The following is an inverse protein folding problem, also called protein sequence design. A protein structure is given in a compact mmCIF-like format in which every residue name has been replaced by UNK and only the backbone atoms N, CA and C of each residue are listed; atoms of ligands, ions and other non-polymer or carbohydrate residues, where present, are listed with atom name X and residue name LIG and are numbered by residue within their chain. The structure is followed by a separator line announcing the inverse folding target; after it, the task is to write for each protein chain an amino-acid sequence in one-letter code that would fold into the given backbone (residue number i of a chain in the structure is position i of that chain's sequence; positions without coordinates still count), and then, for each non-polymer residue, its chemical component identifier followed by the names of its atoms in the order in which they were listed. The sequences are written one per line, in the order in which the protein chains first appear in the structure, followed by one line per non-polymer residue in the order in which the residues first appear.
data_IF_210108689437
#
_entry.id   IF_210108689437
#
_cell.length_a   1.000
_cell.length_b   1.000
_cell.length_c   1.000
_cell.angle_alpha   90.00
_cell.angle_beta   90.00
_cell.angle_gamma   90.00
#
_symmetry.space_group_name_H-M   'P 1'
#
loop_
_entity.id
_entity.type
_entity.pdbx_description
1 polymer ?
#
# COMPACT_ATOMS: atom_id res chain seq x y z
N UNK A 1 -36.77 -7.36 21.71
CA UNK A 1 -36.71 -8.64 20.90
C UNK A 1 -35.51 -8.09 19.60
N UNK A 2 -34.41 -8.57 19.81
CA UNK A 2 -32.89 -7.67 18.84
C UNK A 2 -32.73 -8.58 18.22
N UNK A 3 -33.15 -8.47 17.03
CA UNK A 3 -32.92 -8.96 15.93
C UNK A 3 -31.15 -8.72 15.04
N UNK A 4 -30.46 -9.31 15.68
CA UNK A 4 -28.88 -9.22 14.99
C UNK A 4 -29.12 -9.86 13.86
N UNK A 5 -29.35 -9.39 12.90
CA UNK A 5 -29.50 -9.79 11.89
C UNK A 5 -27.40 -9.52 11.44
N UNK A 6 -27.13 -10.79 11.58
CA UNK A 6 -25.77 -10.93 10.76
C UNK A 6 -25.84 -11.08 9.34
N UNK A 7 -25.79 -9.70 8.77
CA UNK A 7 -25.74 -10.07 7.18
C UNK A 7 -23.91 -9.93 6.89
N UNK A 8 -24.33 -12.24 6.39
CA UNK A 8 -23.23 -12.30 5.06
C UNK A 8 -23.18 -11.27 4.32
N UNK A 9 -22.21 -10.80 4.45
CA UNK A 9 -21.38 -10.14 3.18
C UNK A 9 -20.86 -10.68 2.27
N UNK A 10 -21.48 -11.21 1.21
CA UNK A 10 -21.04 -11.97 -0.09
C UNK A 10 -19.87 -11.07 -0.76
N UNK A 11 -18.69 -10.88 -0.38
CA UNK A 11 -18.11 -10.69 -1.54
C UNK A 11 -18.23 -11.32 -2.59
N UNK A 12 -18.44 -11.05 -3.87
CA UNK A 12 -18.84 -11.55 -5.06
C UNK A 12 -18.03 -10.37 -6.19
N UNK A 13 -16.60 -11.13 -6.50
CA UNK A 13 -15.97 -10.51 -7.52
C UNK A 13 -16.11 -10.48 -9.10
N UNK A 14 -17.09 -9.86 -9.42
CA UNK A 14 -17.26 -9.73 -10.80
C UNK A 14 -15.97 -8.96 -11.73
N UNK A 15 -16.06 -9.67 -13.06
CA UNK A 15 -15.10 -8.89 -13.64
C UNK A 15 -15.71 -8.50 -14.48
N UNK A 16 -15.38 -6.86 -14.27
CA UNK A 16 -16.31 -5.98 -15.05
C UNK A 16 -15.59 -6.08 -16.59
N UNK A 17 -14.52 -6.23 -16.60
CA UNK A 17 -14.10 -6.57 -18.28
C UNK A 17 -12.55 -6.65 -18.09
N UNK A 18 -12.06 -7.70 -18.98
CA UNK A 18 -10.36 -8.27 -19.44
C UNK A 18 -10.21 -7.23 -20.77
N UNK A 19 -9.18 -6.95 -20.73
CA UNK A 19 -8.69 -6.65 -22.28
C UNK A 19 -7.38 -6.33 -21.79
N UNK A 20 -6.65 -7.38 -23.56
CA UNK A 20 -5.46 -7.41 -23.86
C UNK A 20 -4.77 -5.85 -23.67
N UNK A 21 -3.80 -6.17 -23.34
CA UNK A 21 -2.73 -4.62 -23.64
C UNK A 21 -2.31 -3.85 -24.93
N UNK A 22 -2.19 -5.22 -25.74
CA UNK A 22 -2.06 -4.93 -27.27
C UNK A 22 -2.78 -3.99 -27.81
N UNK A 23 -4.34 -4.30 -27.06
CA UNK A 23 -5.72 -3.59 -28.09
C UNK A 23 -5.65 -2.46 -27.23
N UNK A 24 -5.02 -1.87 -26.50
CA UNK A 24 -5.10 -0.23 -25.76
C UNK A 24 -4.52 0.73 -26.44
N UNK A 25 -5.38 1.11 -27.13
CA UNK A 25 -4.95 2.56 -27.54
C UNK A 25 -4.62 3.80 -26.78
N UNK A 26 -3.14 4.03 -26.94
CA UNK A 26 -2.97 5.04 -25.84
C UNK A 26 -3.13 6.90 -26.02
N UNK A 27 -3.52 7.14 -27.40
CA UNK A 27 -4.19 7.77 -28.20
C UNK A 27 -5.14 7.92 -28.74
N UNK A 28 -6.71 8.22 -28.77
CA UNK A 28 -7.45 8.05 -29.36
C UNK A 28 -7.97 9.61 -29.89
N UNK A 29 -9.16 10.07 -31.19
CA UNK A 29 -9.54 11.06 -31.39
C UNK A 29 -9.99 11.26 -29.78
N UNK A 30 -9.61 13.22 -29.93
CA UNK A 30 -9.82 14.14 -28.26
C UNK A 30 -9.10 13.32 -27.43
N UNK A 31 -7.78 12.72 -27.82
CA UNK A 31 -6.67 12.28 -26.75
C UNK A 31 -7.08 11.70 -25.65
N UNK A 32 -8.07 10.82 -25.09
CA UNK A 32 -8.53 10.07 -24.91
C UNK A 32 -8.34 8.57 -25.42
N UNK A 33 -7.78 7.85 -23.83
CA UNK A 33 -7.62 6.44 -24.08
C UNK A 33 -8.46 5.48 -23.96
N UNK A 34 -8.29 4.00 -24.66
CA UNK A 34 -9.34 3.14 -24.71
C UNK A 34 -9.48 2.90 -23.47
N UNK A 35 -8.37 3.00 -22.60
CA UNK A 35 -9.12 2.74 -20.70
C UNK A 35 -9.90 3.94 -20.56
N UNK A 36 -9.74 5.39 -20.91
CA UNK A 36 -10.43 6.46 -19.96
C UNK A 36 -11.73 6.28 -20.55
N UNK A 37 -12.07 5.65 -22.16
CA UNK A 37 -13.40 5.49 -22.13
C UNK A 37 -14.50 4.45 -21.28
N UNK A 38 -13.63 3.21 -21.28
CA UNK A 38 -14.17 2.03 -20.53
C UNK A 38 -14.14 2.77 -19.43
N UNK A 39 -13.34 3.58 -18.48
CA UNK A 39 -13.72 3.96 -16.95
C UNK A 39 -14.65 4.42 -17.37
N UNK A 40 -14.79 5.44 -18.16
CA UNK A 40 -15.99 6.87 -18.34
C UNK A 40 -17.62 5.37 -18.13
N UNK A 41 -17.95 4.75 -19.18
CA UNK A 41 -18.80 4.09 -19.26
C UNK A 41 -18.95 3.71 -17.51
N UNK A 42 -17.77 2.60 -17.85
CA UNK A 42 -17.90 2.05 -15.86
C UNK A 42 -18.56 2.81 -14.59
N UNK A 43 -17.87 4.13 -14.72
CA UNK A 43 -18.41 5.08 -13.54
C UNK A 43 -19.43 5.89 -13.82
N UNK A 44 -20.14 5.71 -14.77
CA UNK A 44 -21.55 6.17 -15.50
C UNK A 44 -22.14 4.94 -14.89
N UNK A 45 -22.30 3.51 -14.96
CA UNK A 45 -23.12 2.81 -14.40
C UNK A 45 -23.03 2.47 -13.36
N UNK A 46 -21.88 2.46 -12.37
CA UNK A 46 -21.14 2.23 -10.88
C UNK A 46 -22.36 3.42 -10.42
N UNK A 47 -21.87 4.97 -11.01
CA UNK A 47 -23.45 6.18 -10.31
C UNK A 47 -24.17 5.81 -10.23
N UNK A 48 -24.98 4.95 -11.44
CA UNK A 48 -26.56 4.79 -11.58
C UNK A 48 -26.81 3.38 -10.66
N UNK A 49 -26.15 2.51 -10.39
CA UNK A 49 -25.91 2.02 -9.08
C UNK A 49 -26.22 2.47 -7.87
N UNK A 50 -25.49 3.33 -7.91
CA UNK A 50 -25.36 3.91 -6.64
C UNK A 50 -26.76 4.49 -5.95
N UNK A 51 -27.06 5.67 -6.97
CA UNK A 51 -28.54 6.22 -7.16
C UNK A 51 -30.16 5.38 -7.18
N UNK A 52 -29.29 3.87 -7.81
CA UNK A 52 -30.43 2.65 -7.68
C UNK A 52 -31.70 3.21 -8.48
N UNK A 53 -31.14 4.38 -9.81
CA UNK A 53 -32.29 4.70 -11.05
C UNK A 53 -31.30 4.58 -12.61
N UNK A 54 -32.02 4.42 -12.87
CA UNK A 54 -31.82 4.24 -14.16
C UNK A 54 -31.07 5.76 -15.05
N UNK A 55 -30.00 5.42 -15.46
CA UNK A 55 -29.36 7.06 -16.00
C UNK A 55 -30.18 7.65 -17.04
N UNK A 56 -30.67 8.74 -17.19
CA UNK A 56 -31.17 9.65 -18.12
C UNK A 56 -30.77 9.91 -19.22
N UNK A 57 -29.10 9.98 -19.29
CA UNK A 57 -28.18 10.46 -20.35
C UNK A 57 -26.83 9.00 -20.60
N UNK A 58 -26.69 9.04 -21.80
CA UNK A 58 -25.18 8.34 -21.88
C UNK A 58 -24.22 8.74 -21.36
N UNK A 59 -23.13 7.72 -20.99
CA UNK A 59 -21.71 8.20 -20.33
C UNK A 59 -21.33 9.49 -20.76
N UNK A 60 -21.37 10.52 -22.11
CA UNK A 60 -21.32 11.21 -22.62
C UNK A 60 -22.24 12.92 -22.54
N UNK A 61 -23.13 11.87 -21.49
CA UNK A 61 -24.14 13.01 -21.45
C UNK A 61 -25.08 13.37 -22.39
N UNK A 62 -24.76 12.80 -23.16
CA UNK A 62 -26.39 12.68 -24.37
C UNK A 62 -27.31 12.44 -24.10
N UNK A 63 -28.52 12.71 -24.02
CA UNK A 63 -29.82 12.27 -24.18
C UNK A 63 -29.64 10.90 -24.97
N UNK A 64 -30.61 9.56 -24.36
CA UNK A 64 -30.31 8.27 -24.87
C UNK A 64 -31.40 8.07 -26.22
N UNK A 65 -30.97 7.85 -27.30
CA UNK A 65 -31.67 7.73 -28.62
C UNK A 65 -33.08 7.55 -28.16
N UNK A 66 -34.11 8.52 -28.74
CA UNK A 66 -35.83 8.06 -29.04
C UNK A 66 -36.39 6.70 -28.79
N UNK A 67 -36.70 5.85 -28.02
CA UNK A 67 -37.02 4.41 -28.37
C UNK A 67 -36.26 3.54 -28.12
N UNK A 68 -34.85 4.19 -27.85
CA UNK A 68 -33.94 2.54 -27.54
C UNK A 68 -34.31 2.12 -25.60
N UNK A 69 -33.83 0.51 -25.24
CA UNK A 69 -34.39 0.24 -24.37
C UNK A 69 -33.64 1.37 -22.99
N UNK A 70 -32.77 1.96 -22.78
CA UNK A 70 -32.21 2.67 -22.08
C UNK A 70 -32.99 4.13 -22.22
N UNK A 71 -33.42 4.55 -22.74
CA UNK A 71 -34.39 5.64 -22.96
C UNK A 71 -35.25 5.21 -22.13
N UNK A 72 -36.46 4.24 -22.30
CA UNK A 72 -37.92 3.74 -21.81
C UNK A 72 -37.47 3.53 -20.34
N UNK A 73 -35.95 3.07 -19.95
CA UNK A 73 -35.84 2.92 -18.46
C UNK A 73 -35.09 3.88 -17.47
N UNK A 74 -35.08 5.00 -18.39
CA UNK A 74 -34.12 6.29 -17.63
C UNK A 74 -35.46 6.46 -16.73
N UNK A 75 -34.86 7.01 -15.39
CA UNK A 75 -35.70 7.92 -14.25
C UNK A 75 -35.84 6.44 -13.47
N UNK A 76 -36.31 5.23 -14.00
CA UNK A 76 -37.05 4.29 -13.35
C UNK A 76 -35.91 3.52 -11.85
N UNK A 77 -36.27 2.91 -10.95
CA UNK A 77 -35.59 2.42 -10.11
C UNK A 77 -35.53 1.47 -10.50
N UNK A 78 -34.06 1.04 -10.17
CA UNK A 78 -33.15 0.04 -10.70
C UNK A 78 -33.25 -1.38 -9.96
N UNK A 79 -33.56 -2.63 -9.89
CA UNK A 79 -32.86 -3.91 -9.07
C UNK A 79 -34.55 -3.39 -7.83
N UNK A 80 -35.22 -2.98 -8.12
CA UNK A 80 -36.41 -2.52 -6.88
C UNK A 80 -35.99 -1.42 -6.09
N UNK A 81 -34.85 -0.47 -6.48
CA UNK A 81 -34.41 0.67 -5.72
C UNK A 81 -33.33 0.26 -4.90
N UNK A 82 -32.58 -1.72 -4.92
CA UNK A 82 -31.04 -1.47 -4.40
C UNK A 82 -30.19 -0.31 -4.57
N UNK A 83 -29.90 -0.03 -3.80
CA UNK A 83 -28.08 0.50 -3.93
C UNK A 83 -27.29 -0.49 -3.92
N UNK A 84 -26.07 0.16 -4.98
CA UNK A 84 -24.64 -0.78 -4.77
C UNK A 84 -23.38 0.37 -4.46
N UNK A 85 -22.32 0.28 -3.66
CA UNK A 85 -21.30 1.02 -3.59
C UNK A 85 -20.21 0.46 -3.82
N UNK A 86 -19.30 1.21 -4.51
CA UNK A 86 -18.21 0.88 -4.39
C UNK A 86 -17.12 0.95 -3.18
N UNK A 87 -16.84 -0.12 -2.72
CA UNK A 87 -16.15 0.01 -1.01
C UNK A 87 -15.05 0.02 -1.25
N UNK A 88 -14.30 -0.24 -2.22
CA UNK A 88 -13.03 0.32 -2.32
C UNK A 88 -11.99 -0.09 -3.36
N UNK A 89 -11.23 0.81 -4.44
CA UNK A 89 -10.43 0.13 -5.36
C UNK A 89 -8.90 -0.22 -4.87
N UNK A 90 -9.20 -1.27 -4.77
CA UNK A 90 -7.40 -2.06 -4.39
C UNK A 90 -6.58 -1.80 -5.59
N UNK A 91 -5.01 -1.56 -5.46
CA UNK A 91 -4.40 -1.56 -6.70
C UNK A 91 -2.94 -1.00 -6.26
N UNK A 92 -2.20 -1.31 -7.37
CA UNK A 92 -0.85 -0.99 -6.94
C UNK A 92 -0.70 0.40 -7.21
N UNK A 93 0.44 1.29 -6.70
CA UNK A 93 0.86 2.56 -7.32
C UNK A 93 0.61 2.91 -7.81
N UNK A 94 0.75 1.90 -9.17
CA UNK A 94 1.29 2.28 -10.45
C UNK A 94 -0.35 3.03 -11.08
N UNK A 95 -0.90 1.56 -10.57
CA UNK A 95 -2.70 1.86 -11.14
C UNK A 95 -3.32 2.88 -10.97
N UNK A 96 -3.29 3.19 -9.94
CA UNK A 96 -3.94 4.14 -8.90
C UNK A 96 -3.07 5.46 -9.41
N UNK A 97 -2.13 5.66 -9.84
CA UNK A 97 -1.44 6.93 -10.66
C UNK A 97 -1.93 7.32 -12.09
N UNK A 98 -1.97 6.09 -12.77
CA UNK A 98 -2.51 5.80 -14.12
C UNK A 98 -3.71 5.91 -14.52
N UNK A 99 -4.23 4.99 -13.85
CA UNK A 99 -5.97 4.61 -13.91
C UNK A 99 -6.91 5.51 -13.19
N UNK A 100 -6.31 6.09 -11.64
CA UNK A 100 -7.53 6.39 -10.93
C UNK A 100 -6.64 8.38 -10.78
N UNK A 101 -5.20 8.22 -11.55
CA UNK A 101 -5.30 9.85 -11.96
C UNK A 101 -4.61 10.71 -10.55
N UNK A 102 -3.92 9.55 -9.55
CA UNK A 102 -3.45 10.13 -8.11
C UNK A 102 -1.86 10.48 -8.08
N UNK A 103 -1.56 11.47 -7.62
CA UNK A 103 -0.01 11.99 -7.90
C UNK A 103 0.76 10.74 -7.83
N UNK A 104 1.96 10.55 -8.74
CA UNK A 104 2.79 9.66 -9.24
C UNK A 104 3.49 9.45 -8.10
N UNK A 105 3.97 8.32 -8.08
CA UNK A 105 5.08 7.47 -6.71
C UNK A 105 6.27 8.07 -6.72
N UNK A 106 6.67 8.49 -7.95
CA UNK A 106 7.47 9.27 -8.05
C UNK A 106 7.68 11.01 -8.27
N UNK A 107 6.62 11.27 -8.11
CA UNK A 107 6.32 12.77 -8.36
C UNK A 107 7.13 13.44 -6.73
N UNK A 108 7.35 14.75 -6.67
CA UNK A 108 7.56 16.00 -5.79
C UNK A 108 6.42 15.29 -4.57
N UNK A 109 5.51 15.28 -4.61
CA UNK A 109 4.38 14.76 -3.59
C UNK A 109 3.61 13.45 -3.94
N UNK A 110 4.30 12.44 -4.04
CA UNK A 110 3.76 11.31 -4.17
C UNK A 110 2.60 10.72 -3.32
N UNK A 111 2.18 11.31 -2.28
CA UNK A 111 1.35 10.87 -0.89
C UNK A 111 -0.12 11.09 -1.55
N UNK A 112 -0.85 10.26 -1.75
CA UNK A 112 -2.54 10.69 -1.68
C UNK A 112 -3.26 11.38 -0.23
N UNK A 113 -2.19 11.16 0.73
CA UNK A 113 -3.55 11.50 1.73
C UNK A 113 -2.71 12.55 2.23
N UNK A 114 -1.54 13.05 2.46
CA UNK A 114 -0.97 14.29 3.00
C UNK A 114 0.33 14.48 1.87
N UNK A 115 0.98 15.83 2.41
CA UNK A 115 1.61 16.64 1.60
C UNK A 115 3.29 16.59 2.05
N UNK A 116 3.52 15.43 1.90
CA UNK A 116 4.79 14.45 2.16
C UNK A 116 5.67 14.92 0.71
N UNK A 117 7.08 14.93 1.29
CA UNK A 117 7.54 15.77 -0.13
C UNK A 117 8.93 14.95 -0.45
N UNK A 118 9.41 14.50 -1.53
CA UNK A 118 10.56 14.37 -1.90
C UNK A 118 11.61 15.23 -1.82
N UNK A 119 11.30 16.58 -2.11
CA UNK A 119 11.73 17.79 -2.49
C UNK A 119 13.05 18.20 -1.20
N UNK A 120 14.34 18.71 -1.64
CA UNK A 120 15.72 18.28 -0.63
C UNK A 120 14.84 19.94 0.37
N UNK A 121 14.90 20.09 1.74
CA UNK A 121 14.59 21.28 2.21
C UNK A 121 13.04 21.58 2.62
N UNK A 122 12.23 20.14 1.98
CA UNK A 122 11.15 20.65 2.50
C UNK A 122 10.44 20.66 4.32
N UNK A 123 9.70 21.42 4.22
CA UNK A 123 9.15 21.52 5.55
C UNK A 123 8.46 19.71 6.23
N UNK A 124 7.81 19.26 4.75
CA UNK A 124 6.93 17.47 4.88
C UNK A 124 8.20 16.90 4.37
N UNK A 125 9.23 16.56 4.72
CA UNK A 125 10.31 15.50 4.05
C UNK A 125 9.92 13.96 4.25
N UNK A 126 9.94 13.42 3.24
CA UNK A 126 9.97 11.90 2.88
C UNK A 126 10.61 10.98 3.91
N UNK A 127 11.90 11.65 4.74
CA UNK A 127 12.90 11.04 5.27
C UNK A 127 12.31 10.92 6.72
N UNK A 128 11.47 11.86 7.36
CA UNK A 128 10.91 12.07 8.24
C UNK A 128 9.86 11.22 8.53
N UNK A 129 10.37 9.90 9.56
CA UNK A 129 8.98 9.08 9.62
C UNK A 129 8.76 9.18 11.21
N UNK A 130 8.73 10.41 11.75
CA UNK A 130 8.80 9.98 13.23
C UNK A 130 7.53 10.24 13.78
N UNK A 131 6.87 10.31 14.71
CA UNK A 131 5.76 10.37 15.55
C UNK A 131 5.27 11.55 15.32
N UNK A 132 6.30 12.36 15.01
CA UNK A 132 6.41 14.17 15.47
C UNK A 132 6.42 14.49 14.07
N UNK A 133 6.44 13.74 13.01
CA UNK A 133 6.56 14.47 11.10
C UNK A 133 5.17 15.51 11.45
N UNK A 134 6.27 16.44 10.49
CA UNK A 134 5.33 17.53 10.05
C UNK A 134 4.33 17.48 9.08
N UNK A 135 4.29 16.52 8.47
CA UNK A 135 3.22 16.26 7.53
C UNK A 135 2.22 15.56 8.24
N UNK A 136 2.14 14.72 9.22
CA UNK A 136 0.75 13.99 9.88
C UNK A 136 -0.21 15.64 10.12
N UNK A 137 0.44 16.75 9.97
CA UNK A 137 -0.90 17.54 10.21
C UNK A 137 -1.25 18.19 9.02
N UNK A 138 -0.84 17.60 7.59
CA UNK A 138 -1.51 17.91 6.55
C UNK A 138 -1.98 17.07 5.32
N UNK A 139 -2.61 16.54 6.63
CA UNK A 139 -3.98 15.92 5.63
C UNK A 139 -4.65 16.25 4.69
N UNK A 140 -4.52 16.11 3.41
CA UNK A 140 -5.24 16.39 2.37
C UNK A 140 -6.64 16.68 2.42
N UNK A 141 -7.62 17.29 2.02
CA UNK A 141 -8.88 17.03 1.22
C UNK A 141 -9.25 16.56 0.31
N UNK A 142 -10.29 15.47 -0.31
CA UNK A 142 -10.78 15.10 -1.71
C UNK A 142 -10.80 16.37 -2.90
N UNK A 143 -10.82 17.58 -2.26
CA UNK A 143 -10.91 18.49 -3.22
C UNK A 143 -9.44 19.09 -3.50
N UNK A 144 -9.00 19.33 -2.52
CA UNK A 144 -7.20 19.62 -2.91
C UNK A 144 -6.12 18.29 -3.53
N UNK A 145 -6.77 16.98 -3.42
CA UNK A 145 -6.05 16.01 -4.08
C UNK A 145 -6.40 15.77 -5.53
N UNK A 146 -7.73 16.03 -5.67
CA UNK A 146 -8.26 16.11 -6.86
C UNK A 146 -7.22 17.74 -7.71
N UNK A 147 -7.77 18.57 -7.13
CA UNK A 147 -6.50 19.78 -7.44
C UNK A 147 -5.12 19.68 -8.14
N UNK A 148 -4.39 18.74 -6.93
CA UNK A 148 -3.35 18.50 -7.20
C UNK A 148 -2.94 16.95 -8.33
N UNK A 149 -3.88 16.33 -8.64
CA UNK A 149 -3.92 15.07 -9.56
C UNK A 149 -3.72 15.44 -10.78
N UNK A 150 -2.63 14.70 -11.79
CA UNK A 150 -2.01 15.22 -12.80
C UNK A 150 -3.09 15.13 -13.88
N UNK A 151 -3.80 14.19 -14.19
CA UNK A 151 -5.13 13.75 -14.56
C UNK A 151 -6.31 13.53 -14.05
N UNK A 152 -7.41 14.08 -14.91
CA UNK A 152 -8.86 13.70 -14.68
C UNK A 152 -9.30 12.35 -14.81
N UNK A 153 -8.89 11.33 -14.18
CA UNK A 153 -9.81 9.61 -14.32
C UNK A 153 -10.85 9.92 -13.91
N UNK A 154 -11.93 9.44 -14.84
CA UNK A 154 -13.34 9.09 -14.55
C UNK A 154 -13.63 8.58 -13.20
N UNK A 155 -12.50 7.60 -12.82
CA UNK A 155 -12.93 7.00 -11.45
C UNK A 155 -12.93 7.83 -10.38
N UNK A 156 -12.60 8.76 -10.25
CA UNK A 156 -12.53 10.15 -9.07
C UNK A 156 -13.83 10.71 -9.37
N UNK A 157 -14.97 10.68 -10.08
CA UNK A 157 -16.15 11.00 -10.30
C UNK A 157 -17.16 9.95 -9.70
N UNK A 158 -16.57 8.86 -9.10
CA UNK A 158 -17.38 7.86 -8.88
C UNK A 158 -17.88 8.29 -7.51
N UNK A 159 -19.21 8.41 -7.58
CA UNK A 159 -20.06 8.48 -6.23
C UNK A 159 -19.70 7.77 -5.16
N UNK A 160 -20.00 8.25 -3.99
CA UNK A 160 -19.44 7.54 -2.77
C UNK A 160 -17.76 7.45 -2.30
N UNK A 161 -16.98 7.15 -3.56
CA UNK A 161 -15.96 7.09 -3.49
C UNK A 161 -15.41 8.64 -3.25
N UNK A 162 -14.07 8.18 -1.85
CA UNK A 162 -13.10 9.04 -1.67
C UNK A 162 -11.91 8.44 -1.36
N UNK A 163 -10.50 9.27 -1.49
CA UNK A 163 -9.21 8.48 -1.10
C UNK A 163 -9.38 7.65 -0.30
N UNK A 164 -10.21 7.80 0.86
CA UNK A 164 -10.00 6.85 1.37
C UNK A 164 -10.41 4.85 1.38
N UNK A 165 -11.04 4.93 0.12
CA UNK A 165 -12.11 4.49 -0.55
C UNK A 165 -10.94 3.54 -1.32
N UNK A 166 -9.16 4.07 -1.60
CA UNK A 166 -8.16 3.37 -2.66
C UNK A 166 -7.05 3.69 -2.02
N UNK A 167 -7.20 2.51 -0.81
CA UNK A 167 -5.85 1.98 -0.06
C UNK A 167 -4.25 1.86 -0.59
N UNK A 168 -3.63 1.87 -0.04
CA UNK A 168 -1.93 1.28 -0.61
C UNK A 168 -2.81 -0.14 -0.24
N UNK A 169 -2.33 -0.85 -1.38
CA UNK A 169 -2.52 -2.68 -1.29
C UNK A 169 -1.10 -2.93 -0.47
N UNK A 170 -1.06 -3.84 0.53
CA UNK A 170 0.07 -4.34 1.76
C UNK A 170 0.75 -5.05 1.15
N UNK A 171 1.07 -6.05 -0.53
CA UNK A 171 1.78 -6.61 -0.95
C UNK A 171 2.69 -5.60 -1.51
N UNK A 172 2.10 -4.61 -2.07
CA UNK A 172 2.89 -3.82 -2.98
C UNK A 172 3.80 -3.12 -2.69
N UNK A 173 3.31 -2.45 -1.36
CA UNK A 173 3.67 -1.17 -0.68
C UNK A 173 4.51 -1.65 0.32
N UNK A 174 3.85 -2.98 1.15
CA UNK A 174 4.98 -3.67 2.48
C UNK A 174 5.90 -4.84 1.92
N UNK A 175 5.14 -5.99 1.26
CA UNK A 175 6.07 -7.06 0.46
C UNK A 175 7.03 -7.01 -0.14
N UNK A 176 6.99 -6.70 -1.25
CA UNK A 176 7.54 -5.69 -2.61
C UNK A 176 8.22 -4.35 -2.57
N UNK A 177 8.03 -3.45 -1.26
CA UNK A 177 8.27 -2.17 -0.90
C UNK A 177 9.09 -2.67 0.40
N UNK A 178 8.47 -2.19 1.69
CA UNK A 178 9.17 -1.90 2.62
C UNK A 178 9.55 -2.70 3.22
N UNK A 179 9.28 -3.80 3.34
CA UNK A 179 10.31 -5.27 3.67
C UNK A 179 11.15 -5.59 2.82
N UNK A 180 11.18 -5.28 1.46
CA UNK A 180 12.58 -5.48 0.76
C UNK A 180 13.78 -4.36 0.77
N UNK A 181 13.08 -3.56 0.98
CA UNK A 181 14.54 -2.47 1.51
C UNK A 181 14.85 -2.28 2.61
N UNK A 182 13.63 -2.80 4.08
CA UNK A 182 14.39 -3.40 4.90
C UNK A 182 15.33 -4.37 4.94
N UNK A 183 15.11 -5.07 4.59
CA UNK A 183 15.75 -7.00 4.04
C UNK A 183 17.08 -6.56 3.00
N UNK A 184 16.53 -5.63 2.18
CA UNK A 184 18.15 -5.10 1.45
C UNK A 184 19.33 -4.16 1.90
N UNK A 185 18.52 -3.44 2.82
CA UNK A 185 19.81 -2.60 3.64
C UNK A 185 20.21 -3.50 4.68
N UNK A 186 19.57 -4.28 5.56
CA UNK A 186 20.29 -5.69 6.62
C UNK A 186 21.48 -6.31 5.54
N UNK A 187 20.91 -7.04 4.72
CA UNK A 187 21.91 -7.51 4.15
C UNK A 187 22.78 -7.33 3.55
N UNK A 188 22.72 -5.92 3.19
CA UNK A 188 23.64 -5.38 2.55
C UNK A 188 24.82 -4.99 3.43
N UNK A 189 24.97 -4.14 5.10
CA UNK A 189 25.34 -4.08 5.94
C UNK A 189 26.00 -5.49 6.70
N UNK A 190 25.18 -6.64 6.82
CA UNK A 190 25.80 -7.51 6.61
C UNK A 190 26.61 -8.39 6.11
N UNK A 191 26.70 -8.22 5.07
CA UNK A 191 27.82 -8.38 3.95
C UNK A 191 29.07 -7.61 3.76
N UNK A 192 28.72 -5.91 3.72
CA UNK A 192 29.61 -5.46 4.01
C UNK A 192 30.44 -4.93 5.36
N UNK A 193 29.25 -5.34 6.68
CA UNK A 193 30.13 -4.73 7.61
C UNK A 193 30.24 -5.58 8.80
N UNK A 194 29.76 -6.91 8.36
CA UNK A 194 29.14 -8.08 9.51
C UNK A 194 30.41 -8.97 9.82
N UNK A 195 29.79 -10.03 10.70
CA UNK A 195 30.67 -11.18 11.01
C UNK A 195 31.33 -12.01 10.15
N UNK A 196 30.94 -12.18 8.98
CA UNK A 196 31.11 -12.98 7.59
C UNK A 196 32.49 -12.95 6.81
N UNK A 197 33.02 -13.97 6.82
CA UNK A 197 34.94 -13.70 6.32
C UNK A 197 34.72 -14.04 4.64
N UNK A 198 35.58 -13.50 4.12
CA UNK A 198 35.91 -13.99 2.67
C UNK A 198 35.44 -12.72 1.73
N UNK A 199 34.90 -12.87 0.43
CA UNK A 199 34.61 -12.58 -0.82
C UNK A 199 32.91 -11.89 -0.31
N UNK A 200 32.48 -11.49 -1.50
CA UNK A 200 31.09 -11.40 -0.88
C UNK A 200 30.04 -12.16 -1.13
N UNK A 201 30.47 -13.17 -1.90
CA UNK A 201 29.89 -14.28 -2.48
C UNK A 201 29.87 -15.27 -1.23
N UNK A 202 31.11 -15.46 -0.78
CA UNK A 202 31.00 -16.36 0.31
C UNK A 202 30.65 -16.12 1.44
N UNK A 203 30.69 -14.53 1.92
CA UNK A 203 29.69 -13.74 2.67
C UNK A 203 28.44 -13.86 2.69
N UNK A 204 27.96 -14.17 1.49
CA UNK A 204 26.55 -14.12 1.14
C UNK A 204 26.30 -15.43 1.32
N UNK A 205 26.72 -16.35 1.13
CA UNK A 205 26.89 -18.06 1.33
C UNK A 205 26.81 -18.21 3.16
N UNK A 206 27.64 -17.50 3.73
CA UNK A 206 27.44 -17.84 5.06
C UNK A 206 26.23 -17.18 5.71
N UNK A 207 25.55 -16.26 5.53
CA UNK A 207 24.55 -15.69 5.88
C UNK A 207 23.08 -16.51 5.31
N UNK A 208 23.31 -17.23 4.24
CA UNK A 208 22.21 -17.84 3.97
C UNK A 208 22.29 -19.25 4.07
N UNK A 209 23.27 -19.58 4.88
CA UNK A 209 23.58 -21.10 5.82
C UNK A 209 22.51 -20.88 6.92
N UNK A 210 23.18 -19.74 7.48
CA UNK A 210 22.35 -19.32 8.84
C UNK A 210 20.76 -18.92 8.69
N UNK A 211 20.72 -18.36 7.50
CA UNK A 211 19.13 -18.25 6.90
C UNK A 211 18.48 -19.84 6.84
N UNK A 212 19.12 -20.53 6.20
CA UNK A 212 18.12 -22.15 6.11
C UNK A 212 18.33 -22.83 7.47
N UNK A 213 19.27 -22.84 8.04
CA UNK A 213 18.72 -23.61 9.46
C UNK A 213 17.71 -22.61 10.07
N UNK A 214 17.24 -21.67 10.31
CA UNK A 214 16.28 -21.14 10.99
C UNK A 214 14.96 -21.14 9.74
N UNK A 215 15.03 -21.41 8.70
CA UNK A 215 13.85 -21.85 7.61
C UNK A 215 13.85 -23.49 7.90
N UNK A 216 14.10 -24.36 8.71
CA UNK A 216 14.49 -25.58 8.73
C UNK A 216 13.51 -25.29 10.40
N UNK A 217 14.16 -24.74 11.53
CA UNK A 217 13.73 -24.57 12.56
C UNK A 217 12.35 -24.23 12.81
N UNK A 218 12.14 -23.28 12.04
CA UNK A 218 10.77 -22.47 11.88
C UNK A 218 9.49 -23.46 10.91
N UNK A 219 10.01 -24.16 10.40
CA UNK A 219 9.32 -25.00 9.08
C UNK A 219 8.60 -24.01 8.04
N UNK A 220 9.21 -22.84 7.74
CA UNK A 220 8.72 -21.95 7.11
C UNK A 220 7.95 -22.36 5.51
N UNK A 221 7.18 -21.72 5.09
CA UNK A 221 5.85 -22.74 4.09
C UNK A 221 6.90 -22.04 2.68
N UNK A 222 7.19 -21.17 2.83
CA UNK A 222 8.00 -20.38 0.97
C UNK A 222 9.71 -19.94 1.64
N UNK A 223 10.35 -20.78 1.06
CA UNK A 223 12.04 -20.41 1.20
C UNK A 223 12.59 -19.50 0.33
N UNK A 224 13.39 -18.86 0.27
CA UNK A 224 14.75 -18.65 -0.90
C UNK A 224 15.42 -19.79 -1.00
N UNK A 225 15.53 -20.14 -2.63
CA UNK A 225 16.01 -21.58 -3.30
C UNK A 225 17.50 -21.11 -3.23
N UNK A 226 17.55 -19.87 -3.26
CA UNK A 226 18.95 -19.34 -3.19
C UNK A 226 19.33 -17.61 -2.72
N UNK A 227 20.24 -17.37 -2.62
CA UNK A 227 20.39 -15.86 -1.79
C UNK A 227 22.31 -15.71 -2.96
N UNK A 228 21.93 -14.37 -3.53
CA UNK A 228 23.05 -14.15 -4.08
C UNK A 228 22.99 -12.69 -4.22
N UNK A 229 24.43 -12.40 -4.18
CA UNK A 229 24.73 -10.58 -3.85
C UNK A 229 24.31 -9.54 -4.67
N UNK A 230 23.39 -10.15 -5.44
CA UNK A 230 23.10 -9.41 -7.22
C UNK A 230 21.85 -9.15 -6.56
N UNK A 231 21.35 -9.68 -5.98
CA UNK A 231 19.68 -10.02 -5.10
C UNK A 231 19.25 -8.50 -3.76
N UNK A 232 20.47 -7.73 -3.38
CA UNK A 232 20.54 -6.63 -2.55
C UNK A 232 21.69 -5.93 -2.55
N UNK A 233 23.00 -6.28 -3.13
CA UNK A 233 24.09 -5.19 -3.74
C UNK A 233 23.86 -4.53 -4.76
N UNK A 234 23.16 -3.82 -4.86
CA UNK A 234 22.87 -2.83 -6.37
C UNK A 234 23.54 -1.50 -5.69
N UNK A 235 23.68 -0.98 -7.03
CA UNK A 235 24.08 0.30 -7.35
C UNK A 235 22.96 1.62 -6.83
N UNK A 236 23.30 2.21 -6.37
CA UNK A 236 21.96 3.26 -5.64
C UNK A 236 21.29 2.20 -3.89
N UNK A 237 20.59 2.84 -4.01
CA UNK A 237 19.51 2.26 -2.94
C UNK A 237 19.47 1.00 -2.87
N UNK A 238 20.20 0.35 -1.12
CA UNK A 238 19.76 -0.96 -0.95
C UNK A 238 17.98 -1.54 -1.16
N UNK A 239 17.96 -2.34 -2.33
CA UNK A 239 16.76 -3.53 -2.11
C UNK A 239 16.81 -4.94 -2.70
N UNK A 240 15.96 -5.63 -1.79
CA UNK A 240 15.86 -7.22 -2.03
C UNK A 240 14.94 -7.74 -3.10
N UNK A 241 15.57 -8.22 -3.78
CA UNK A 241 14.66 -8.96 -5.06
C UNK A 241 14.12 -9.94 -4.86
N UNK A 242 13.06 -10.22 -4.51
CA UNK A 242 12.57 -11.93 -4.19
C UNK A 242 11.14 -11.26 -4.61
N UNK A 243 9.90 -12.66 -4.54
CA UNK A 243 8.42 -13.03 -4.54
C UNK A 243 8.15 -12.42 -3.25
N UNK A 244 6.48 -12.13 -3.68
CA UNK A 244 6.25 -10.92 -2.25
C UNK A 244 6.28 -12.13 -1.28
N UNK A 245 5.29 -13.27 -1.36
CA UNK A 245 5.72 -14.37 -0.29
C UNK A 245 7.17 -14.56 0.36
N UNK A 246 7.74 -14.62 -0.18
CA UNK A 246 9.77 -15.21 -0.17
C UNK A 246 9.57 -14.07 1.23
N UNK A 247 9.58 -12.81 0.48
CA UNK A 247 10.14 -11.67 1.35
C UNK A 247 9.61 -11.61 2.07
N UNK A 248 7.82 -11.55 2.96
CA UNK A 248 7.32 -11.89 3.86
C UNK A 248 7.76 -12.88 4.99
N UNK A 249 7.56 -14.09 4.13
CA UNK A 249 8.32 -15.66 5.01
C UNK A 249 9.63 -14.93 5.53
N UNK A 250 10.89 -14.31 4.77
CA UNK A 250 11.84 -14.51 5.07
C UNK A 250 12.05 -13.03 6.41
N UNK A 251 11.15 -12.02 6.01
CA UNK A 251 11.11 -11.09 7.30
C UNK A 251 10.43 -12.04 8.71
N UNK A 252 9.98 -12.54 9.10
CA UNK A 252 9.56 -13.79 10.22
C UNK A 252 10.86 -14.50 10.41
N UNK A 253 11.75 -15.01 9.99
CA UNK A 253 12.52 -15.52 10.15
C UNK A 253 13.70 -14.88 10.06
N UNK A 254 13.99 -13.55 9.62
CA UNK A 254 15.15 -12.37 10.28
C UNK A 254 15.09 -11.71 11.54
N UNK A 255 13.77 -12.13 12.23
CA UNK A 255 14.17 -11.84 13.69
C UNK A 255 14.73 -12.96 14.41
N UNK A 256 15.12 -14.31 14.33
CA UNK A 256 15.67 -15.09 15.38
C UNK A 256 17.49 -15.22 14.20
N UNK A 257 17.46 -14.97 13.27
CA UNK A 257 18.98 -14.78 12.68
C UNK A 257 19.18 -13.50 13.15
N UNK A 258 18.78 -12.11 13.16
CA UNK A 258 19.42 -11.12 13.90
C UNK A 258 19.34 -11.05 15.28
N UNK A 259 18.67 -12.37 15.83
CA UNK A 259 18.84 -12.36 17.65
C UNK A 259 20.11 -13.07 17.51
N UNK A 260 20.70 -14.24 16.51
CA UNK A 260 21.57 -14.73 17.04
C UNK A 260 22.92 -14.13 16.64
N UNK A 261 22.83 -13.21 15.32
CA UNK A 261 23.98 -12.77 14.80
C UNK A 261 23.99 -11.02 15.36
N UNK A 262 23.73 -10.79 16.79
CA UNK A 262 23.59 -9.82 17.49
C UNK A 262 24.96 -9.50 18.21
N UNK A 263 25.57 -8.28 17.68
CA UNK A 263 27.05 -7.57 18.20
C UNK A 263 26.93 -6.73 19.32
N UNK A 264 25.61 -6.38 19.99
CA UNK A 264 25.37 -5.45 21.14
C UNK A 264 25.88 -4.29 20.40
N UNK A 265 25.43 -3.57 18.71
CA UNK A 265 25.47 -2.16 18.45
C UNK A 265 24.10 -1.53 18.69
N UNK A 266 23.95 -0.76 18.52
CA UNK A 266 22.73 0.32 18.67
C UNK A 266 22.05 0.13 17.35
N UNK A 267 23.11 -0.18 16.15
CA UNK A 267 22.14 0.29 14.84
C UNK A 267 21.92 -1.62 14.80
N UNK A 268 22.69 -2.59 15.54
CA UNK A 268 21.87 -3.87 15.10
C UNK A 268 20.56 -3.66 16.34
N UNK A 269 20.60 -3.51 17.38
CA UNK A 269 18.92 -3.33 18.11
C UNK A 269 17.93 -2.67 17.24
N UNK A 270 18.49 -1.26 16.77
CA UNK A 270 17.52 -0.54 15.57
C UNK A 270 17.20 -1.73 14.73
N UNK A 271 17.79 -2.46 14.13
CA UNK A 271 17.76 -3.65 12.95
C UNK A 271 16.62 -4.16 13.54
N UNK A 272 17.44 -5.21 15.08
CA UNK A 272 16.20 -6.14 15.83
C UNK A 272 14.58 -5.55 15.64
N UNK A 273 14.42 -4.31 16.49
CA UNK A 273 13.15 -3.58 17.01
C UNK A 273 12.95 -3.10 15.36
N UNK A 274 13.47 -2.92 14.22
CA UNK A 274 12.27 -2.34 13.08
C UNK A 274 11.86 -4.35 12.47
N UNK A 275 12.93 -4.97 12.11
CA UNK A 275 12.45 -6.38 12.04
C UNK A 275 11.03 -6.76 12.62
N UNK A 276 11.04 -6.69 14.40
CA UNK A 276 10.37 -7.20 15.16
C UNK A 276 8.64 -6.74 15.05
N UNK A 277 8.73 -5.23 15.20
CA UNK A 277 7.27 -4.50 14.69
C UNK A 277 6.63 -4.90 13.64
N UNK A 278 7.81 -4.71 12.41
CA UNK A 278 7.41 -4.99 11.19
C UNK A 278 6.78 -6.58 10.70
N UNK A 279 7.22 -6.97 11.44
CA UNK A 279 6.67 -8.79 11.49
C UNK A 279 5.91 -8.79 12.47
N UNK A 280 5.45 -8.47 13.52
CA UNK A 280 4.10 -8.21 14.96
C UNK A 280 2.91 -7.24 13.88
N UNK A 281 2.86 -6.61 12.95
CA UNK A 281 1.68 -5.98 12.49
C UNK A 281 1.39 -7.21 11.49
N UNK A 282 2.40 -7.72 10.86
CA UNK A 282 2.12 -8.83 9.71
C UNK A 282 1.80 -10.13 10.05
N UNK A 283 1.64 -10.39 11.68
CA UNK A 283 1.03 -11.29 12.20
C UNK A 283 -0.22 -11.35 12.41
N UNK A 284 -0.52 -9.84 13.20
CA UNK A 284 -1.76 -9.61 13.19
C UNK A 284 -2.83 -9.61 11.94
N UNK A 285 -2.65 -8.86 11.16
CA UNK A 285 -2.50 -8.92 9.90
C UNK A 285 -3.24 -10.85 9.18
N UNK A 286 -2.32 -11.01 9.15
CA UNK A 286 -2.50 -12.67 9.26
C UNK A 286 -2.99 -13.20 9.95
N UNK A 287 -3.54 -13.15 10.80
CA UNK A 287 -4.45 -13.05 12.31
C UNK A 287 -6.05 -12.98 12.20
N UNK A 288 -6.06 -11.73 11.61
CA UNK A 288 -7.27 -11.33 11.71
C UNK A 288 -8.18 -11.55 10.19
N UNK A 289 -6.91 -11.68 9.27
CA UNK A 289 -7.86 -11.56 7.59
C UNK A 289 -7.88 -9.62 7.36
N UNK A 290 -9.14 -9.67 6.53
CA UNK A 290 -9.64 -8.26 6.36
C UNK A 290 -10.27 -7.58 7.31
N UNK A 291 -10.78 -8.16 8.59
CA UNK A 291 -11.52 -6.96 9.60
C UNK A 291 -10.82 -7.16 10.97
N UNK A 292 -9.94 -6.62 11.32
CA UNK A 292 -9.69 -6.48 12.22
C UNK A 292 -10.34 -6.36 12.98
N UNK A 293 -10.66 -6.62 14.82
CA UNK A 293 -11.08 -6.11 15.89
C UNK A 293 -10.43 -5.22 16.23
N UNK A 294 -11.07 -4.18 17.23
CA UNK A 294 -10.43 -2.87 17.95
C UNK A 294 -9.36 -2.80 18.03
N UNK A 295 -8.93 -3.55 19.16
CA UNK A 295 -7.27 -4.30 19.93
C UNK A 295 -6.78 -4.31 18.58
N UNK A 296 -6.93 -5.57 17.66
CA UNK A 296 -5.60 -5.65 16.47
C UNK A 296 -5.44 -4.61 16.24
N UNK A 297 -6.32 -3.76 16.04
CA UNK A 297 -6.49 -2.73 14.59
C UNK A 297 -5.44 -1.77 14.98
N UNK A 298 -5.52 -1.22 16.79
CA UNK A 298 -4.44 -0.50 17.57
C UNK A 298 -3.30 -0.88 18.11
N UNK A 299 -3.70 -2.50 17.61
CA UNK A 299 -1.90 -3.07 17.77
C UNK A 299 -1.32 -3.28 16.84
N UNK A 300 -1.92 -3.32 15.71
CA UNK A 300 -1.36 -3.35 14.59
C UNK A 300 -0.64 -1.81 14.02
N UNK A 301 -1.21 -0.95 14.31
CA UNK A 301 -0.68 0.50 14.10
C UNK A 301 0.54 0.85 15.58
N UNK A 302 0.22 0.57 16.10
CA UNK A 302 1.35 0.90 17.44
C UNK A 302 2.57 0.44 16.89
N UNK A 303 2.34 -1.28 16.48
CA UNK A 303 3.43 -1.69 15.67
C UNK A 303 4.27 -0.96 14.69
N UNK A 304 3.23 -0.46 13.65
CA UNK A 304 3.52 0.39 12.53
C UNK A 304 4.47 1.70 12.94
N UNK A 305 3.82 2.26 13.66
CA UNK A 305 4.82 3.31 14.49
C UNK A 305 5.72 3.07 14.97
N UNK A 306 5.87 2.10 16.07
CA UNK A 306 7.39 1.88 16.57
C UNK A 306 8.25 1.29 14.85
N UNK A 307 7.72 0.52 14.35
CA UNK A 307 8.59 -0.04 12.81
C UNK A 307 9.02 1.15 12.22
N UNK A 308 8.46 2.58 11.92
CA UNK A 308 8.68 3.77 11.41
C UNK A 308 9.40 4.53 12.09
N UNK A 309 9.90 4.90 13.55
CA UNK A 309 10.66 5.18 14.02
C UNK A 309 12.42 4.07 14.14
N UNK A 310 12.03 3.37 13.99
CA UNK A 310 13.09 2.53 14.16
C UNK A 310 13.86 2.68 13.07
N UNK A 311 13.25 2.63 11.72
CA UNK A 311 13.51 3.04 10.39
C UNK A 311 14.00 4.38 10.01
N UNK A 312 13.10 4.98 10.28
CA UNK A 312 14.18 6.35 10.53
C UNK A 312 14.70 6.84 11.01
N UNK A 313 15.38 6.17 12.04
CA UNK A 313 16.69 6.49 13.00
C UNK A 313 17.62 5.35 12.31
N UNK A 314 17.24 4.56 11.27
CA UNK A 314 18.57 3.59 10.83
C UNK A 314 18.80 4.45 9.54
N UNK A 315 17.52 5.15 8.60
CA UNK A 315 18.19 6.24 7.67
C UNK A 315 18.65 7.09 7.82
N UNK A 316 18.44 7.78 9.12
CA UNK A 316 19.39 8.92 9.57
C UNK A 316 21.15 8.72 9.59
N UNK A 317 20.89 7.47 10.46
CA UNK A 317 22.54 6.94 10.52
C UNK A 317 23.40 6.27 9.25
N UNK A 318 22.59 5.78 8.24
CA UNK A 318 22.87 5.62 7.23
C UNK A 318 23.39 6.53 6.31
N UNK A 319 22.60 7.39 6.33
CA UNK A 319 22.59 9.10 5.59
C UNK A 319 24.04 9.66 6.24
N UNK A 320 24.37 10.19 6.95
CA UNK A 320 25.32 10.48 8.27
C UNK A 320 26.73 9.39 7.79
N UNK A 321 26.70 8.50 7.67
CA UNK A 321 27.44 7.95 7.34
C UNK A 321 27.70 7.21 5.81
N UNK A 322 27.18 8.34 5.26
CA UNK A 322 27.30 8.42 3.42
C UNK A 322 26.63 7.52 3.05
N UNK A 323 25.87 6.14 3.43
CA UNK A 323 25.36 4.90 2.92
C UNK A 323 23.80 5.07 2.58
N UNK A 324 23.83 4.67 1.36
CA UNK A 324 22.35 4.57 0.67
C UNK A 324 21.72 3.23 0.89
N UNK A 325 21.16 3.45 2.32
CA UNK A 325 20.39 2.31 2.80
C UNK A 325 19.35 2.50 3.49
N UNK A 326 18.18 2.12 3.85
CA UNK A 326 17.15 2.26 4.22
C UNK A 326 16.47 3.32 3.40
N UNK A 327 16.00 3.30 2.12
CA UNK A 327 15.65 4.58 1.22
C UNK A 327 14.45 4.93 1.73
N UNK A 328 14.32 6.21 1.56
CA UNK A 328 12.99 7.26 2.20
C UNK A 328 12.20 7.23 0.92
N UNK A 329 11.49 5.90 0.91
CA UNK A 329 10.45 5.88 -0.20
C UNK A 329 9.14 5.71 0.09
N UNK A 330 8.23 6.22 -0.69
CA UNK A 330 6.99 6.26 -0.71
C UNK A 330 5.89 5.30 0.10
N UNK A 331 6.51 3.92 0.08
CA UNK A 331 5.87 2.80 -0.06
C UNK A 331 6.14 2.56 1.30
N UNK A 332 6.69 3.22 2.01
CA UNK A 332 7.45 3.07 3.42
C UNK A 332 6.24 3.79 4.20
N UNK A 333 6.19 5.15 3.52
CA UNK A 333 5.52 6.35 4.53
C UNK A 333 3.94 5.63 4.14
N UNK A 334 3.72 4.92 3.52
CA UNK A 334 2.06 4.11 2.74
C UNK A 334 1.78 3.27 4.09
N UNK A 335 2.78 2.62 4.53
CA UNK A 335 2.56 1.74 5.74
C UNK A 335 1.80 2.45 6.83
N UNK A 336 1.96 3.76 7.44
CA UNK A 336 1.56 4.95 8.15
C UNK A 336 -0.04 4.40 7.48
N UNK A 337 -0.53 5.26 6.41
CA UNK A 337 -1.79 5.17 6.00
C UNK A 337 -2.73 3.63 5.97
N UNK A 338 -1.73 3.17 5.83
CA UNK A 338 -2.61 1.67 5.32
C UNK A 338 -2.38 1.19 7.24
N UNK A 339 -1.95 1.24 8.39
CA UNK A 339 -2.54 1.08 9.45
C UNK A 339 -3.05 1.96 9.86
N UNK A 340 -3.22 2.73 10.00
CA UNK A 340 -3.82 4.25 10.74
C UNK A 340 -5.22 3.98 9.53
N UNK A 341 -5.12 3.92 8.55
CA UNK A 341 -7.22 3.28 7.98
C UNK A 341 -7.76 2.41 8.45
N UNK A 342 -6.85 1.18 9.16
CA UNK A 342 -7.36 0.24 9.48
C UNK A 342 -7.96 0.49 11.21
N UNK A 343 -7.04 1.11 11.89
CA UNK A 343 -7.49 1.59 13.26
C UNK A 343 -9.06 2.29 13.41
N UNK A 344 -8.83 3.77 12.37
CA UNK A 344 -10.02 4.68 12.12
C UNK A 344 -11.30 4.01 11.50
N UNK A 345 -11.08 2.77 10.79
CA UNK A 345 -12.27 2.18 10.35
C UNK A 345 -13.04 1.52 11.31
N UNK A 346 -11.97 0.37 11.96
CA UNK A 346 -12.46 -0.17 13.54
C UNK A 346 -12.80 0.39 14.37
N UNK A 347 -12.84 2.32 14.88
CA UNK A 347 -13.74 2.78 15.72
C UNK A 347 -14.59 3.46 14.94
N UNK A 348 -14.82 3.72 14.04
CA UNK A 348 -16.06 4.34 12.95
C UNK A 348 -17.06 3.08 13.37
N UNK A 349 -16.73 2.07 13.08
CA UNK A 349 -18.06 0.82 12.77
C UNK A 349 -18.24 0.38 14.24
N UNK A 350 -17.78 0.79 15.61
CA UNK A 350 -17.48 0.67 16.95
C UNK A 350 -18.78 1.31 17.60
N UNK A 351 -19.20 2.70 16.61
CA UNK A 351 -20.08 3.35 16.76
C UNK A 351 -19.21 4.32 18.62
N UNK A 352 -18.07 4.63 18.00
CA UNK A 352 -17.31 5.30 19.28
C UNK A 352 -16.89 6.73 18.38
N UNK A 353 -18.10 7.36 18.19
CA UNK A 353 -17.59 8.92 17.72
C UNK A 353 -17.02 9.50 18.80
N UNK A 354 -16.00 9.31 19.07
CA UNK A 354 -14.85 10.55 19.87
C UNK A 354 -13.80 10.19 18.23
N UNK A 355 -14.64 11.08 17.16
CA UNK A 355 -13.85 12.25 16.23
C UNK A 355 -12.74 12.79 17.17
N UNK A 356 -11.49 12.35 16.78
CA UNK A 356 -10.01 13.11 17.04
C UNK A 356 -10.00 13.97 16.14
N UNK A 357 -10.31 15.21 16.81
CA UNK A 357 -10.32 16.10 15.71
C UNK A 357 -9.23 15.96 14.81
N UNK A 358 -9.38 15.77 13.46
CA UNK A 358 -8.12 16.10 12.71
C UNK A 358 -7.93 17.33 12.15
#
# INVERSE_FOLDING_TARGET
MEIVAWQQFWIVVFPIFAIVKSVLYKTGPEHLTTLHKLLLYTVHFLNACFEGIHPATDPYSQPWPANSPDAVLAGQRMCGGLRFVVWHIVSDMECLSNDCGWPHFNSLHPCIFDSVSTEQGSDYPMTDLSRDANWLDTLLSDDELIHISPTNSPLQFLHGLTRFHTPGELMHAGCLGTVQFLIGSIFSELILFGPFVGDKAARTAQLFSVIQRHYDAMSTPSRLSKLEPAQFLKEGWANFSAKAMDSQQLLFVLEPVLAELNNGSDRMLHQIFAVHHLASMYRIFKAHGMFLPEAASSEAFWHCQEFLEEYSWLLHDALGSGLQFYPPHVKVHAMYHIAFFQDILTHASAGHTKARTL
#
